data_IF_929029653991
#
_entry.id   IF_929029653991
#
_cell.length_a   1.000
_cell.length_b   1.000
_cell.length_c   1.000
_cell.angle_alpha   90.00
_cell.angle_beta   90.00
_cell.angle_gamma   90.00
#
_symmetry.space_group_name_H-M   'P 1'
#
loop_
_entity.id
_entity.type
_entity.pdbx_description
1 polymer ?
#
# COMPACT_ATOMS: atom_id res chain seq x y z
N UNK A 1 37.38 -0.03 18.99
CA UNK A 1 36.35 -0.12 20.18
C UNK A 1 35.59 1.05 19.67
N UNK A 2 34.05 0.54 18.47
CA UNK A 2 33.49 1.80 18.28
C UNK A 2 32.40 1.81 19.43
N UNK A 3 32.20 2.89 19.60
CA UNK A 3 31.10 2.79 20.88
C UNK A 3 29.50 3.46 20.20
N UNK A 4 28.86 2.08 20.42
CA UNK A 4 27.40 1.93 19.93
C UNK A 4 26.62 2.45 20.46
N UNK A 5 25.85 3.78 21.50
CA UNK A 5 25.36 4.56 21.45
C UNK A 5 24.88 5.71 20.65
N UNK A 6 24.40 5.51 19.37
CA UNK A 6 23.57 6.40 18.88
C UNK A 6 22.02 6.02 19.01
N UNK A 7 21.14 6.84 19.56
CA UNK A 7 20.03 6.72 19.60
C UNK A 7 18.93 6.73 18.36
N UNK A 8 19.50 7.12 17.38
CA UNK A 8 19.19 6.74 16.59
C UNK A 8 18.74 5.72 15.79
N UNK A 9 19.38 4.82 16.35
CA UNK A 9 19.28 3.25 15.88
C UNK A 9 17.62 2.81 16.46
N UNK A 10 17.54 3.02 17.39
CA UNK A 10 16.28 2.82 18.81
C UNK A 10 14.86 2.72 18.02
N UNK A 11 14.97 3.88 17.00
CA UNK A 11 13.81 3.98 16.23
C UNK A 11 13.24 3.17 15.39
N UNK A 12 14.47 2.41 14.23
CA UNK A 12 14.15 1.68 13.13
C UNK A 12 13.48 0.34 13.42
N UNK A 13 14.02 -0.13 14.92
CA UNK A 13 13.75 -1.37 15.43
C UNK A 13 12.08 -1.28 15.68
N UNK A 14 11.41 -0.23 16.42
CA UNK A 14 9.96 -0.28 16.55
C UNK A 14 9.21 -0.37 15.58
N UNK A 15 9.30 0.50 14.53
CA UNK A 15 8.81 0.59 12.68
C UNK A 15 8.83 -0.42 12.63
N UNK A 16 9.94 -1.63 12.57
CA UNK A 16 9.68 -3.08 12.33
C UNK A 16 9.09 -3.78 12.60
N UNK A 17 8.57 -3.87 14.02
CA UNK A 17 7.90 -4.41 14.61
C UNK A 17 6.15 -4.21 14.82
N UNK A 18 6.39 -2.73 14.14
CA UNK A 18 4.93 -2.64 14.26
C UNK A 18 4.17 -3.13 12.93
N UNK A 19 5.01 -2.93 11.37
CA UNK A 19 4.95 -3.98 10.42
C UNK A 19 4.89 -5.17 10.34
N UNK A 20 5.55 -6.17 11.14
CA UNK A 20 4.81 -7.49 11.51
C UNK A 20 3.72 -7.70 12.26
N UNK A 21 2.91 -6.35 12.97
CA UNK A 21 2.06 -6.85 14.04
C UNK A 21 0.92 -6.36 13.48
N UNK A 22 0.68 -5.78 11.79
CA UNK A 22 -0.42 -5.30 10.98
C UNK A 22 -0.79 -6.45 10.24
N UNK A 23 0.67 -7.20 9.88
CA UNK A 23 0.39 -8.66 9.01
C UNK A 23 0.04 -9.33 10.19
N UNK A 24 0.30 -9.16 11.05
CA UNK A 24 -0.56 -10.51 12.46
C UNK A 24 -2.28 -10.45 12.28
N UNK A 25 -2.94 -9.17 11.75
CA UNK A 25 -4.29 -9.12 11.63
C UNK A 25 -4.84 -9.48 10.33
N UNK A 26 -4.11 -9.87 9.64
CA UNK A 26 -4.79 -10.81 8.25
C UNK A 26 -4.94 -12.25 8.85
N UNK A 27 -4.82 -12.53 10.22
CA UNK A 27 -5.26 -14.43 10.53
C UNK A 27 -6.93 -14.83 10.45
N UNK A 28 -7.15 -13.91 9.55
CA UNK A 28 -8.36 -14.80 9.47
C UNK A 28 -8.04 -15.50 7.79
N UNK A 29 -8.25 -17.13 8.28
CA UNK A 29 -7.78 -18.03 7.22
C UNK A 29 -9.37 -17.62 6.33
N UNK A 30 -8.28 -17.59 4.79
CA UNK A 30 -9.37 -17.25 3.77
C UNK A 30 -10.53 -18.37 3.82
N UNK A 31 -11.86 -18.14 3.40
CA UNK A 31 -12.80 -18.59 2.87
C UNK A 31 -12.28 -19.47 1.86
N UNK A 32 -12.72 -20.80 1.75
CA UNK A 32 -12.51 -21.43 0.76
C UNK A 32 -13.93 -22.32 0.14
N UNK A 33 -13.91 -22.45 -1.14
CA UNK A 33 -14.85 -23.17 -1.70
C UNK A 33 -14.36 -23.55 -3.30
N UNK A 34 -14.66 -24.77 -3.54
CA UNK A 34 -14.84 -25.77 -4.54
C UNK A 34 -14.91 -25.07 -5.87
N UNK A 35 -14.67 -25.39 -7.38
CA UNK A 35 -14.65 -24.88 -8.59
C UNK A 35 -16.40 -25.70 -8.58
N UNK A 36 -16.22 -26.96 -8.22
CA UNK A 36 -17.83 -27.39 -8.11
C UNK A 36 -18.73 -26.83 -6.97
N UNK A 37 -18.76 -26.44 -5.91
CA UNK A 37 -19.37 -25.41 -4.81
C UNK A 37 -19.74 -24.32 -5.59
N UNK A 38 -18.92 -23.58 -6.53
CA UNK A 38 -19.00 -22.67 -6.96
C UNK A 38 -20.24 -22.88 -8.23
N UNK A 39 -19.70 -23.88 -8.78
CA UNK A 39 -20.88 -24.31 -10.19
C UNK A 39 -22.10 -24.73 -9.40
N UNK A 40 -22.48 -25.53 -8.34
CA UNK A 40 -23.76 -25.85 -8.10
C UNK A 40 -24.52 -25.36 -6.88
N UNK A 41 -23.45 -24.41 -6.13
CA UNK A 41 -24.07 -23.36 -5.26
C UNK A 41 -23.56 -21.94 -5.20
N UNK A 42 -23.32 -21.71 -6.14
CA UNK A 42 -23.41 -20.31 -6.70
C UNK A 42 -23.37 -19.51 -5.33
N UNK A 43 -24.85 -18.92 -5.46
CA UNK A 43 -25.07 -17.93 -4.43
C UNK A 43 -24.78 -18.40 -2.62
N UNK A 44 -24.20 -19.43 -2.38
CA UNK A 44 -23.83 -19.68 -1.30
C UNK A 44 -22.57 -19.06 -1.60
N UNK A 45 -21.58 -19.47 -2.74
CA UNK A 45 -20.22 -18.38 -2.52
C UNK A 45 -20.69 -16.86 -2.75
N UNK A 46 -21.59 -16.53 -3.45
CA UNK A 46 -21.73 -15.22 -3.43
C UNK A 46 -21.84 -14.22 -1.99
N UNK A 47 -22.63 -15.34 -1.08
CA UNK A 47 -23.46 -14.71 0.29
C UNK A 47 -21.93 -14.65 1.45
N UNK A 48 -20.82 -16.00 0.94
CA UNK A 48 -19.62 -15.48 1.83
C UNK A 48 -19.13 -14.21 1.60
N UNK A 49 -19.32 -13.67 0.52
CA UNK A 49 -18.59 -12.33 0.11
C UNK A 49 -18.86 -11.47 0.91
N UNK A 50 -19.77 -11.15 1.57
CA UNK A 50 -20.06 -10.20 2.58
C UNK A 50 -18.76 -10.23 3.88
N UNK A 51 -18.70 -11.54 4.17
CA UNK A 51 -17.73 -12.12 5.01
C UNK A 51 -16.44 -11.66 4.46
N UNK A 52 -16.08 -11.34 3.53
CA UNK A 52 -14.41 -10.96 2.94
C UNK A 52 -14.07 -11.65 1.71
N UNK A 53 -13.08 -12.12 1.10
CA UNK A 53 -12.67 -12.79 -0.32
C UNK A 53 -13.13 -14.73 -0.23
N UNK A 54 -13.38 -15.07 -1.22
CA UNK A 54 -13.50 -16.00 -1.44
C UNK A 54 -12.48 -17.11 -2.40
N UNK A 55 -11.36 -18.06 -1.85
CA UNK A 55 -10.58 -18.60 -2.50
C UNK A 55 -10.87 -19.90 -3.24
N UNK A 56 -11.19 -19.73 -4.44
CA UNK A 56 -11.86 -21.26 -5.25
C UNK A 56 -10.31 -22.13 -5.46
N UNK A 57 -10.90 -23.17 -5.15
CA UNK A 57 -9.85 -24.18 -5.44
C UNK A 57 -10.37 -25.39 -6.51
N UNK A 58 -9.23 -26.09 -6.92
CA UNK A 58 -9.33 -27.34 -7.98
C UNK A 58 -8.31 -28.39 -7.96
N UNK A 59 -8.90 -29.70 -7.68
CA UNK A 59 -7.67 -30.94 -7.34
C UNK A 59 -6.83 -30.41 -6.61
N UNK A 60 -6.96 -29.58 -5.14
CA UNK A 60 -6.19 -29.19 -4.17
C UNK A 60 -5.15 -28.23 -4.62
N UNK A 61 -5.22 -27.29 -5.78
CA UNK A 61 -4.83 -25.88 -6.21
C UNK A 61 -5.72 -24.86 -6.14
N UNK A 62 -4.98 -23.44 -5.56
CA UNK A 62 -5.64 -22.31 -5.77
C UNK A 62 -6.14 -21.95 -7.33
N UNK A 63 -7.14 -21.43 -7.94
CA UNK A 63 -7.20 -21.18 -9.18
C UNK A 63 -7.87 -20.19 -9.17
N UNK A 64 -8.68 -19.65 -8.53
CA UNK A 64 -8.98 -17.89 -8.55
C UNK A 64 -9.51 -17.29 -6.93
N UNK A 65 -9.77 -15.87 -6.91
CA UNK A 65 -10.09 -15.67 -5.57
C UNK A 65 -11.38 -14.47 -6.08
N UNK A 66 -12.68 -14.76 -5.54
CA UNK A 66 -13.53 -14.09 -5.67
C UNK A 66 -13.87 -13.07 -4.78
N UNK A 67 -13.98 -11.75 -5.06
CA UNK A 67 -14.23 -10.68 -4.19
C UNK A 67 -15.60 -9.99 -4.69
N UNK A 68 -16.39 -8.99 -4.01
CA UNK A 68 -17.25 -8.06 -3.88
C UNK A 68 -16.41 -6.77 -4.78
N UNK A 69 -17.08 -6.26 -5.67
CA UNK A 69 -16.37 -4.97 -6.39
C UNK A 69 -15.85 -3.63 -5.81
N UNK A 70 -17.32 -3.76 -4.19
CA UNK A 70 -17.07 -2.60 -3.58
C UNK A 70 -15.72 -2.97 -2.69
N UNK A 71 -14.73 -4.21 -2.10
CA UNK A 71 -14.07 -4.54 -1.75
C UNK A 71 -12.45 -4.78 -2.95
N UNK A 72 -13.13 -4.68 -4.29
CA UNK A 72 -12.16 -4.58 -4.98
C UNK A 72 -11.78 -3.37 -5.29
N UNK A 73 -12.64 -2.41 -5.39
CA UNK A 73 -12.31 -0.84 -5.15
C UNK A 73 -11.60 -0.09 -4.32
N UNK A 74 -11.92 -0.97 -2.85
CA UNK A 74 -11.39 -0.73 -2.02
C UNK A 74 -9.93 -0.75 -1.45
N UNK A 75 -9.29 -2.14 -2.38
CA UNK A 75 -7.97 -2.59 -1.79
C UNK A 75 -7.30 -1.61 -3.09
N UNK A 76 -7.86 -1.37 -4.39
CA UNK A 76 -6.70 -0.46 -5.07
C UNK A 76 -6.83 0.84 -4.89
N UNK A 77 -7.77 1.61 -4.26
CA UNK A 77 -7.38 2.57 -3.27
C UNK A 77 -6.39 2.63 -2.21
N UNK A 78 -6.91 1.80 -1.42
CA UNK A 78 -5.56 1.48 -0.76
C UNK A 78 -4.02 1.04 -0.92
N UNK A 79 -4.24 0.74 -2.06
CA UNK A 79 -2.79 0.49 -2.93
C UNK A 79 -2.18 1.76 -3.43
N UNK A 80 -3.28 2.82 -4.03
CA UNK A 80 -2.88 3.98 -4.44
C UNK A 80 -2.13 5.19 -3.44
N UNK A 81 -3.35 5.02 -2.41
CA UNK A 81 -2.70 5.80 -1.08
C UNK A 81 -1.52 5.23 -0.74
N UNK A 82 -0.68 4.28 -0.36
CA UNK A 82 0.32 3.75 0.03
C UNK A 82 1.46 4.14 -1.05
N UNK A 83 0.97 4.01 -2.63
CA UNK A 83 2.04 4.56 -3.68
C UNK A 83 2.71 5.91 -3.43
N UNK A 84 1.70 6.52 -3.27
CA UNK A 84 1.67 8.43 -3.03
C UNK A 84 2.52 8.37 -1.41
N UNK A 85 2.28 7.53 -0.77
CA UNK A 85 3.31 7.52 0.49
C UNK A 85 4.44 7.54 0.69
N UNK A 86 4.88 6.37 -0.36
CA UNK A 86 6.35 5.83 -0.74
C UNK A 86 6.85 7.18 -1.19
N UNK A 87 6.12 7.63 -2.61
CA UNK A 87 6.61 8.73 -3.69
C UNK A 87 7.30 9.74 -2.71
N UNK A 88 6.25 10.03 -1.35
CA UNK A 88 6.91 11.12 -0.62
C UNK A 88 7.84 10.66 0.46
N UNK A 89 7.86 9.95 0.95
CA UNK A 89 8.88 9.24 1.80
C UNK A 89 10.36 9.17 0.86
N UNK A 90 10.25 8.63 0.00
CA UNK A 90 11.13 9.06 -1.11
C UNK A 90 11.84 10.08 -1.41
N UNK A 91 11.15 10.96 -1.73
CA UNK A 91 11.62 12.51 -1.87
C UNK A 91 12.05 13.00 -0.81
N UNK A 92 11.57 12.85 0.27
CA UNK A 92 12.27 13.46 1.79
C UNK A 92 13.34 12.38 1.76
N UNK A 93 13.89 11.29 1.73
CA UNK A 93 15.03 10.60 1.68
C UNK A 93 16.26 10.88 0.89
N UNK A 94 15.55 11.60 -0.49
CA UNK A 94 16.70 11.81 -1.34
C UNK A 94 16.89 13.36 -1.15
N UNK A 95 16.06 13.94 -0.32
CA UNK A 95 16.50 15.30 0.08
C UNK A 95 17.42 14.98 1.45
N UNK A 96 17.10 14.27 1.80
CA UNK A 96 17.86 14.23 3.64
C UNK A 96 19.25 13.43 3.47
N UNK A 97 19.39 12.60 2.06
CA UNK A 97 20.76 11.83 1.85
C UNK A 97 21.63 12.65 0.29
N UNK A 98 20.90 14.05 0.46
CA UNK A 98 21.78 15.09 -0.80
C UNK A 98 21.91 14.60 -2.05
N UNK A 99 20.82 13.73 -2.52
CA UNK A 99 21.08 13.23 -3.57
C UNK A 99 20.03 13.68 -4.39
N UNK A 100 19.23 14.41 -4.06
CA UNK A 100 18.49 15.87 -4.40
C UNK A 100 19.26 17.38 -4.45
N UNK A 101 19.70 17.20 -5.83
CA UNK A 101 20.21 18.74 -6.09
C UNK A 101 19.05 20.23 -5.74
N UNK A 102 18.73 20.71 -4.49
CA UNK A 102 17.87 21.91 -4.27
C UNK A 102 18.02 22.64 -5.38
N UNK A 103 17.37 23.17 -6.41
CA UNK A 103 18.13 24.12 -6.69
C UNK A 103 16.89 25.52 -6.33
N UNK A 104 17.51 26.67 -5.87
CA UNK A 104 16.69 28.01 -5.54
C UNK A 104 16.20 28.48 -7.04
N UNK A 105 14.93 28.45 -6.99
CA UNK A 105 13.99 28.86 -8.33
C UNK A 105 13.85 30.78 -8.13
N UNK A 106 14.49 31.96 -9.25
CA UNK A 106 14.76 32.94 -8.82
C UNK A 106 13.21 33.42 -9.02
N UNK A 107 12.63 34.78 -8.56
CA UNK A 107 11.27 34.92 -8.33
C UNK A 107 10.65 35.59 -10.29
N UNK A 108 11.87 35.93 -10.74
CA UNK A 108 11.84 35.48 -12.62
C UNK A 108 10.96 34.07 -12.76
N UNK A 109 11.60 33.19 -12.49
CA UNK A 109 11.59 31.62 -13.02
C UNK A 109 10.23 31.51 -12.29
N UNK A 110 10.00 31.70 -11.22
CA UNK A 110 8.41 31.13 -11.04
C UNK A 110 7.29 32.00 -11.53
N UNK A 111 7.69 33.43 -11.75
CA UNK A 111 6.54 33.95 -12.65
C UNK A 111 6.22 33.27 -13.78
N UNK A 112 7.66 32.78 -14.60
CA UNK A 112 7.55 32.19 -15.70
C UNK A 112 6.36 30.98 -15.16
N UNK A 113 6.67 29.99 -14.43
CA UNK A 113 5.94 29.16 -14.26
C UNK A 113 4.80 28.77 -13.60
N UNK A 114 4.27 30.21 -13.13
CA UNK A 114 2.83 29.86 -12.63
C UNK A 114 2.16 30.59 -13.60
N UNK A 115 2.53 31.24 -14.70
CA UNK A 115 2.11 32.28 -15.51
C UNK A 115 0.95 33.35 -15.51
N UNK A 116 1.24 33.67 -14.23
CA UNK A 116 1.14 34.95 -13.77
C UNK A 116 1.73 36.07 -14.37
N UNK A 117 1.77 37.03 -15.17
CA UNK A 117 1.89 37.93 -15.62
C UNK A 117 2.24 39.03 -14.67
N UNK A 118 3.35 38.83 -14.08
CA UNK A 118 3.97 39.87 -12.84
C UNK A 118 3.15 41.61 -13.00
N UNK A 119 2.42 41.82 -12.68
CA UNK A 119 1.46 43.23 -13.11
C UNK A 119 2.74 43.91 -12.44
N UNK A 120 3.50 44.79 -13.14
CA UNK A 120 4.19 45.91 -12.80
C UNK A 120 3.83 46.92 -12.39
#
# INVERSE_FOLDING_TARGET
MVDIQDPTIYNGIQITFLCYRRALRMNKLPQTATVADLRNNHLSVVARLENGPVVITSRGKIVAVVLSPEYWDKIVTDLDEQDDLIQVLQAELDIATGQQKMRRLSPEEIAEWSGERVLA
#
